data_IF_839181326433
#
_entry.id   IF_839181326433
#
_cell.length_a   1.000
_cell.length_b   1.000
_cell.length_c   1.000
_cell.angle_alpha   90.00
_cell.angle_beta   90.00
_cell.angle_gamma   90.00
#
_symmetry.space_group_name_H-M   'P 1'
#
loop_
_entity.id
_entity.type
_entity.pdbx_description
1 polymer ?
#
# COMPACT_ATOMS: atom_id res chain seq x y z
N UNK A 1 6.50 -26.61 -11.16
CA UNK A 1 6.28 -25.65 -12.42
C UNK A 1 6.27 -24.64 -11.60
N UNK A 2 7.17 -23.67 -12.36
CA UNK A 2 7.97 -22.29 -11.66
C UNK A 2 6.27 -21.51 -11.66
N UNK A 3 5.81 -20.88 -10.60
CA UNK A 3 5.09 -20.02 -10.01
C UNK A 3 5.48 -18.67 -11.08
N UNK A 4 6.97 -18.49 -11.00
CA UNK A 4 7.62 -17.18 -11.57
C UNK A 4 7.35 -17.23 -13.18
N UNK A 5 7.09 -18.45 -13.96
CA UNK A 5 6.55 -17.83 -15.40
C UNK A 5 5.45 -17.23 -15.32
N UNK A 6 3.96 -17.23 -14.84
CA UNK A 6 2.93 -16.97 -14.95
C UNK A 6 2.62 -15.30 -14.61
N UNK A 7 3.61 -14.54 -14.28
CA UNK A 7 3.04 -12.91 -13.90
C UNK A 7 3.73 -12.45 -15.25
N UNK A 8 4.37 -13.42 -15.81
CA UNK A 8 4.89 -12.27 -17.51
C UNK A 8 4.15 -11.77 -18.61
N UNK A 9 2.68 -12.41 -18.03
CA UNK A 9 1.69 -11.62 -19.08
C UNK A 9 0.55 -10.41 -18.43
N UNK A 10 0.76 -9.51 -17.05
CA UNK A 10 0.13 -8.90 -16.86
C UNK A 10 0.61 -7.39 -17.05
N UNK A 11 1.25 -6.93 -17.73
CA UNK A 11 1.89 -5.85 -17.81
C UNK A 11 1.00 -4.68 -18.50
N UNK A 12 0.38 -3.66 -18.02
CA UNK A 12 0.00 -2.53 -19.10
C UNK A 12 0.57 -1.35 -19.13
N UNK A 13 0.42 -1.13 -20.55
CA UNK A 13 1.69 0.47 -21.19
C UNK A 13 0.44 1.39 -19.90
N UNK A 14 1.49 2.65 -19.74
CA UNK A 14 0.57 3.68 -18.94
C UNK A 14 1.23 4.49 -19.13
N UNK A 15 0.70 5.99 -19.28
CA UNK A 15 1.16 7.07 -19.59
C UNK A 15 1.97 7.68 -18.19
N UNK A 16 2.79 8.26 -18.37
CA UNK A 16 3.12 9.46 -16.58
C UNK A 16 4.49 10.47 -17.14
N UNK A 17 4.41 11.06 -16.59
CA UNK A 17 5.48 12.16 -16.71
C UNK A 17 6.36 12.06 -15.63
N UNK A 18 7.36 12.10 -15.86
CA UNK A 18 8.43 12.22 -15.02
C UNK A 18 9.04 13.34 -14.99
N UNK A 19 9.82 14.06 -13.83
CA UNK A 19 10.97 15.00 -13.59
C UNK A 19 12.03 14.69 -14.38
N UNK A 20 12.42 15.90 -14.92
CA UNK A 20 13.56 15.71 -15.92
C UNK A 20 14.32 15.03 -14.96
N UNK A 21 15.08 15.73 -13.91
CA UNK A 21 16.39 15.39 -13.56
C UNK A 21 16.41 13.62 -12.69
N UNK A 22 14.90 13.18 -12.75
CA UNK A 22 14.87 11.65 -12.05
C UNK A 22 15.01 11.11 -13.73
N UNK A 23 14.38 11.27 -14.93
CA UNK A 23 14.37 10.83 -15.84
C UNK A 23 16.28 10.83 -16.39
N UNK A 24 16.75 11.83 -15.99
CA UNK A 24 18.44 12.09 -16.55
C UNK A 24 18.93 10.65 -15.81
N UNK A 25 18.51 10.89 -14.49
CA UNK A 25 19.14 9.71 -13.49
C UNK A 25 18.61 8.50 -13.72
N UNK A 26 17.63 7.69 -14.42
CA UNK A 26 17.12 6.39 -14.83
C UNK A 26 17.64 6.57 -15.69
N UNK A 27 18.18 7.27 -16.65
CA UNK A 27 18.66 6.91 -18.22
C UNK A 27 20.77 6.54 -17.83
N UNK A 28 20.95 7.65 -16.65
CA UNK A 28 22.26 7.46 -16.62
C UNK A 28 22.33 6.14 -15.90
N UNK A 29 21.99 5.89 -14.84
CA UNK A 29 22.17 4.47 -13.86
C UNK A 29 21.44 3.28 -14.63
N UNK A 30 19.96 3.48 -14.95
CA UNK A 30 19.98 2.25 -15.27
C UNK A 30 19.56 1.74 -16.89
N UNK A 31 19.89 0.34 -17.17
CA UNK A 31 19.73 -0.08 -18.48
C UNK A 31 18.57 0.44 -18.97
N UNK A 32 18.81 0.08 -20.59
CA UNK A 32 17.27 0.52 -21.42
C UNK A 32 16.21 -0.51 -21.35
N UNK A 33 16.84 -1.49 -21.16
CA UNK A 33 15.97 -3.39 -20.86
C UNK A 33 15.29 -3.32 -19.63
N UNK A 34 16.02 -2.58 -18.43
CA UNK A 34 15.72 -2.91 -16.88
C UNK A 34 14.75 -1.34 -16.62
N UNK A 35 14.52 -0.05 -17.17
CA UNK A 35 13.99 0.80 -16.65
C UNK A 35 12.10 0.43 -16.36
N UNK A 36 11.92 -0.01 -17.15
CA UNK A 36 10.21 -0.87 -16.67
C UNK A 36 10.33 -1.26 -15.24
N UNK A 37 10.96 -2.30 -15.24
CA UNK A 37 11.14 -3.28 -13.82
C UNK A 37 11.75 -2.50 -13.13
N UNK A 38 12.60 -1.81 -12.87
CA UNK A 38 13.09 -0.16 -12.02
C UNK A 38 11.81 0.42 -11.96
N UNK A 39 11.48 0.80 -12.49
CA UNK A 39 9.52 1.33 -12.45
C UNK A 39 9.00 0.96 -11.26
N UNK A 40 8.66 -0.23 -12.44
CA UNK A 40 7.87 -1.18 -11.46
C UNK A 40 7.94 -0.96 -9.63
N UNK A 41 9.47 -1.39 -9.66
CA UNK A 41 9.64 -1.44 -8.11
C UNK A 41 9.52 -0.63 -7.06
N UNK A 42 10.04 0.66 -7.62
CA UNK A 42 9.71 2.20 -7.42
C UNK A 42 8.00 2.25 -6.89
N UNK A 43 7.35 2.02 -7.80
CA UNK A 43 6.08 2.20 -7.42
C UNK A 43 5.41 0.87 -6.61
N UNK A 44 5.92 -0.24 -6.53
CA UNK A 44 5.37 -0.88 -5.61
C UNK A 44 5.63 -0.60 -3.72
N UNK A 45 6.76 -0.14 -3.76
CA UNK A 45 7.72 0.19 -2.78
C UNK A 45 6.68 1.65 -2.59
N UNK A 46 6.35 2.44 -3.15
CA UNK A 46 5.91 3.59 -2.67
C UNK A 46 4.19 3.66 -2.17
N UNK A 47 3.84 2.43 -3.27
CA UNK A 47 2.34 1.93 -3.19
C UNK A 47 2.05 1.38 -1.71
N UNK A 48 3.07 0.75 -1.35
CA UNK A 48 2.99 -0.04 0.06
C UNK A 48 3.05 1.29 0.91
N UNK A 49 4.03 1.76 1.03
CA UNK A 49 4.04 3.03 2.04
C UNK A 49 2.71 4.23 1.97
N UNK A 50 1.99 4.30 0.67
CA UNK A 50 0.85 4.68 0.82
C UNK A 50 -0.40 3.98 0.86
N UNK A 51 -0.85 2.96 0.82
CA UNK A 51 -1.67 1.90 1.84
C UNK A 51 -1.53 2.04 3.39
N UNK A 52 -0.40 1.96 3.82
CA UNK A 52 -0.03 1.75 5.13
C UNK A 52 -0.74 3.49 5.62
N UNK A 53 0.08 4.33 5.16
CA UNK A 53 -0.59 5.59 5.43
C UNK A 53 -2.41 5.91 5.54
N UNK A 54 -2.33 5.33 4.26
CA UNK A 54 -4.14 5.78 3.99
C UNK A 54 -4.98 4.77 5.08
N UNK A 55 -4.55 3.56 5.40
CA UNK A 55 -4.97 2.61 6.86
C UNK A 55 -4.95 3.24 7.93
N UNK A 56 -3.35 4.30 8.64
CA UNK A 56 -3.25 4.82 9.40
C UNK A 56 -4.52 6.16 9.66
N UNK A 57 -5.10 6.77 8.55
CA UNK A 57 -5.53 7.50 8.30
C UNK A 57 -6.87 7.30 8.72
N UNK A 58 -7.54 6.68 8.22
CA UNK A 58 -8.66 5.37 8.02
C UNK A 58 -8.92 5.01 9.96
N UNK A 59 -7.91 4.52 10.70
CA UNK A 59 -7.79 4.17 11.96
C UNK A 59 -7.48 5.48 12.33
N UNK A 60 -7.43 6.48 12.51
CA UNK A 60 -7.43 8.05 13.30
C UNK A 60 -8.76 8.63 13.31
N UNK A 61 -9.43 8.12 11.93
CA UNK A 61 -10.94 8.97 11.63
C UNK A 61 -11.69 7.89 12.53
N UNK A 62 -11.35 6.76 12.43
CA UNK A 62 -12.32 5.75 13.06
C UNK A 62 -12.63 6.04 14.56
N UNK A 63 -10.88 6.49 15.37
CA UNK A 63 -10.82 6.78 16.49
C UNK A 63 -11.82 8.07 17.24
N UNK A 64 -11.43 9.33 15.87
CA UNK A 64 -12.11 10.22 16.00
C UNK A 64 -13.82 10.60 16.08
N UNK A 65 -14.15 9.64 15.47
CA UNK A 65 -15.89 9.19 15.38
C UNK A 65 -16.17 8.52 16.19
N UNK A 66 -15.57 7.75 16.89
CA UNK A 66 -15.60 6.89 18.11
C UNK A 66 -15.49 7.75 19.41
N UNK A 67 -17.27 8.51 19.61
CA UNK A 67 -16.97 8.87 20.61
C UNK A 67 -17.05 8.56 22.02
N UNK A 68 -17.22 6.96 22.19
CA UNK A 68 -17.10 6.41 23.69
C UNK A 68 -16.22 5.26 23.40
N UNK A 69 -14.75 5.58 23.91
CA UNK A 69 -14.43 4.31 24.55
C UNK A 69 -14.74 3.60 25.28
N UNK A 70 -14.77 1.81 25.22
CA UNK A 70 -15.11 1.42 26.34
C UNK A 70 -14.04 0.88 27.04
N UNK A 71 -14.02 0.75 28.08
CA UNK A 71 -12.86 0.12 29.19
C UNK A 71 -13.14 -1.53 29.05
N UNK A 72 -12.22 -2.32 29.41
CA UNK A 72 -12.26 -3.70 29.33
C UNK A 72 -13.04 -4.41 30.44
N UNK A 73 -13.68 -3.88 31.74
CA UNK A 73 -15.06 -4.39 32.19
C UNK A 73 -16.25 -4.56 31.74
N UNK A 74 -16.67 -3.12 30.94
CA UNK A 74 -17.91 -2.53 30.08
C UNK A 74 -18.02 -3.60 28.95
N UNK A 75 -16.61 -3.85 28.57
CA UNK A 75 -16.60 -4.90 27.58
C UNK A 75 -17.09 -6.73 27.70
N UNK A 76 -16.59 -6.63 28.91
CA UNK A 76 -16.70 -8.22 29.55
C UNK A 76 -17.93 -8.23 30.04
N UNK A 77 -18.56 -6.74 30.53
CA UNK A 77 -19.99 -7.46 31.27
C UNK A 77 -21.22 -7.21 29.65
N UNK A 78 -20.63 -6.27 28.34
CA UNK A 78 -21.66 -6.57 27.54
C UNK A 78 -21.68 -8.01 27.14
N UNK A 79 -19.81 -8.75 27.05
CA UNK A 79 -19.89 -10.14 26.56
C UNK A 79 -20.72 -11.20 27.26
N UNK A 80 -21.20 -10.90 29.29
CA UNK A 80 -21.72 -12.00 29.87
C UNK A 80 -23.40 -11.47 29.86
N UNK A 81 -23.74 -10.18 29.34
CA UNK A 81 -25.19 -10.49 28.92
C UNK A 81 -26.19 -11.00 27.78
N UNK A 82 -24.70 -10.83 26.62
CA UNK A 82 -25.10 -11.47 25.39
C UNK A 82 -25.00 -13.34 25.70
N UNK A 83 -24.60 -13.77 26.50
CA UNK A 83 -24.63 -15.34 26.98
C UNK A 83 -25.63 -15.93 28.06
N UNK A 84 -26.56 -14.77 28.15
CA UNK A 84 -27.99 -15.57 28.91
C UNK A 84 -29.07 -15.09 28.10
#
# INVERSE_FOLDING_TARGET
MNTAVLQKNQRTKVNFMLDKSVFEEIKTFVPDGERSDFANEAFREALETFRLRKFSEGLDALRESCKKTFTNKEILETIHEGRK
#
